data_IF_561295632710
#
_entry.id   IF_561295632710
#
_cell.length_a   1.000
_cell.length_b   1.000
_cell.length_c   1.000
_cell.angle_alpha   90.00
_cell.angle_beta   90.00
_cell.angle_gamma   90.00
#
_symmetry.space_group_name_H-M   'P 1'
#
loop_
_entity.id
_entity.type
_entity.pdbx_description
1 polymer ?
#
# COMPACT_ATOMS: atom_id res chain seq x y z
N UNK A 1 63.39 47.09 -24.29
CA UNK A 1 63.05 46.29 -25.13
C UNK A 1 62.17 45.16 -24.65
N UNK A 2 60.76 44.83 -23.99
CA UNK A 2 60.70 43.51 -23.55
C UNK A 2 59.04 43.06 -24.41
N UNK A 3 59.18 42.06 -25.11
CA UNK A 3 57.57 42.02 -25.95
C UNK A 3 56.87 41.15 -25.16
N UNK A 4 55.59 42.07 -24.64
CA UNK A 4 54.77 41.21 -23.72
C UNK A 4 53.54 39.96 -24.78
N UNK A 5 53.68 38.92 -24.84
CA UNK A 5 52.78 37.96 -25.13
C UNK A 5 51.64 37.77 -24.43
N UNK A 6 50.33 38.56 -25.26
CA UNK A 6 49.14 38.43 -24.85
C UNK A 6 48.43 37.25 -25.24
N UNK A 7 48.22 36.01 -23.90
CA UNK A 7 47.54 34.54 -24.37
C UNK A 7 45.94 34.99 -24.36
N UNK A 8 45.83 34.85 -25.36
CA UNK A 8 44.08 34.71 -26.06
C UNK A 8 43.43 33.13 -24.92
N UNK A 9 42.65 33.24 -24.13
CA UNK A 9 42.05 32.68 -23.53
C UNK A 9 40.62 32.28 -23.95
N UNK A 10 40.74 31.08 -24.82
CA UNK A 10 39.19 31.16 -25.56
C UNK A 10 38.65 30.16 -24.40
N UNK A 11 37.88 30.95 -23.97
CA UNK A 11 36.51 29.53 -22.81
C UNK A 11 35.68 29.13 -24.11
N UNK A 12 35.94 28.17 -24.29
CA UNK A 12 35.13 26.78 -25.06
C UNK A 12 34.12 26.86 -24.24
N UNK A 13 32.32 27.37 -24.52
CA UNK A 13 31.28 27.38 -23.94
C UNK A 13 31.18 25.93 -24.12
N UNK A 14 31.36 24.80 -23.36
CA UNK A 14 30.05 23.37 -23.72
C UNK A 14 28.91 23.87 -23.28
N UNK A 15 28.28 24.24 -24.29
CA UNK A 15 26.23 24.07 -24.30
C UNK A 15 26.39 22.60 -23.68
N UNK A 16 26.47 21.81 -23.01
CA UNK A 16 25.51 20.67 -22.49
C UNK A 16 24.04 20.73 -23.54
N UNK A 17 23.83 20.05 -24.41
CA UNK A 17 22.50 19.66 -25.07
C UNK A 17 22.36 18.20 -24.50
N UNK A 18 21.48 18.72 -23.34
CA UNK A 18 20.24 17.66 -22.88
C UNK A 18 19.43 17.35 -24.28
N UNK A 19 20.00 16.04 -24.89
CA UNK A 19 19.11 15.48 -25.83
C UNK A 19 18.47 15.05 -24.87
N UNK A 20 17.40 15.36 -24.59
CA UNK A 20 16.06 14.42 -24.21
C UNK A 20 15.43 13.55 -25.03
N UNK A 21 16.23 12.49 -25.35
CA UNK A 21 15.64 11.57 -25.88
C UNK A 21 14.48 11.06 -25.30
N UNK A 22 13.75 11.29 -26.37
CA UNK A 22 11.90 11.11 -26.20
C UNK A 22 11.88 9.47 -26.49
N UNK A 23 12.14 8.89 -25.30
CA UNK A 23 12.03 7.33 -25.45
C UNK A 23 10.52 6.73 -26.06
N UNK A 24 10.76 6.37 -27.19
CA UNK A 24 9.34 5.88 -27.65
C UNK A 24 8.19 4.84 -26.82
N UNK A 25 7.54 5.52 -26.66
CA UNK A 25 6.31 4.75 -25.83
C UNK A 25 6.14 3.53 -26.31
N UNK A 26 6.02 2.14 -25.20
CA UNK A 26 5.83 0.77 -25.62
C UNK A 26 4.52 1.23 -26.57
N UNK A 27 3.72 -0.09 -26.75
CA UNK A 27 2.83 -0.05 -27.51
C UNK A 27 1.69 -0.83 -26.57
N UNK A 28 0.60 0.10 -27.13
CA UNK A 28 -0.88 0.12 -25.91
C UNK A 28 -0.44 -1.63 -24.65
N UNK A 29 -0.30 -2.78 -25.28
CA UNK A 29 -0.42 -3.74 -24.39
C UNK A 29 0.86 -3.85 -23.48
N UNK A 30 1.55 -3.55 -24.15
CA UNK A 30 2.71 -3.00 -22.70
C UNK A 30 2.09 -2.20 -21.79
N UNK A 31 1.94 -1.08 -22.35
CA UNK A 31 1.03 -0.03 -21.61
C UNK A 31 0.33 -0.55 -20.39
N UNK A 32 -0.83 -0.79 -21.00
CA UNK A 32 -1.81 -1.53 -20.39
C UNK A 32 -1.46 -2.36 -19.26
N UNK A 33 -0.49 -3.66 -19.48
CA UNK A 33 0.31 -4.20 -18.26
C UNK A 33 0.90 -3.84 -17.12
N UNK A 34 1.39 -2.62 -17.77
CA UNK A 34 2.19 -1.50 -16.74
C UNK A 34 1.08 -1.34 -15.76
N UNK A 35 0.01 -0.22 -16.31
CA UNK A 35 -0.81 0.16 -15.77
C UNK A 35 -2.01 -0.80 -14.78
N UNK A 36 -2.10 -1.84 -15.31
CA UNK A 36 -2.76 -3.10 -14.68
C UNK A 36 -2.12 -3.23 -13.48
N UNK A 37 -1.03 -3.55 -13.18
CA UNK A 37 -0.14 -3.89 -12.33
C UNK A 37 0.65 -3.34 -10.97
N UNK A 38 -0.13 -1.87 -11.36
CA UNK A 38 0.32 -0.70 -10.72
C UNK A 38 -1.48 -0.85 -9.59
N UNK A 39 -2.59 -1.84 -9.78
CA UNK A 39 -4.13 -1.55 -9.10
C UNK A 39 -3.58 -2.59 -8.25
N UNK A 40 -4.49 -2.75 -7.16
CA UNK A 40 -4.48 -3.49 -6.30
C UNK A 40 -5.98 -3.63 -6.18
N UNK A 41 -6.96 -4.30 -6.35
CA UNK A 41 -8.05 -4.34 -6.85
C UNK A 41 -8.97 -5.40 -6.06
N UNK A 42 -10.06 -4.69 -5.34
CA UNK A 42 -11.17 -5.98 -4.30
C UNK A 42 -12.24 -6.18 -5.76
N UNK A 43 -12.89 -7.06 -5.23
CA UNK A 43 -14.37 -7.94 -6.04
C UNK A 43 -15.15 -8.41 -5.30
N UNK A 44 -16.07 -8.90 -5.99
CA UNK A 44 -17.23 -9.07 -5.04
C UNK A 44 -17.86 -10.64 -5.06
N UNK A 45 -17.67 -11.41 -3.82
CA UNK A 45 -18.52 -12.93 -3.92
C UNK A 45 -17.25 -13.40 -3.30
N UNK A 46 -17.61 -14.54 -3.27
CA UNK A 46 -16.49 -15.63 -2.18
C UNK A 46 -16.67 -17.18 -3.13
N UNK A 47 -17.07 -17.01 -4.13
CA UNK A 47 -16.62 -17.96 -4.99
C UNK A 47 -16.37 -17.46 -6.34
N UNK A 48 -15.34 -18.26 -7.29
CA UNK A 48 -14.71 -17.52 -9.06
C UNK A 48 -14.68 -18.35 -9.73
N UNK A 49 -15.24 -18.34 -11.05
CA UNK A 49 -15.70 -19.01 -12.16
C UNK A 49 -14.98 -18.18 -13.26
N UNK A 50 -15.31 -18.86 -14.50
CA UNK A 50 -13.94 -18.11 -15.32
C UNK A 50 -15.10 -17.04 -16.04
N UNK A 51 -16.66 -16.58 -15.81
CA UNK A 51 -16.90 -15.65 -16.02
C UNK A 51 -17.21 -14.75 -15.07
N UNK A 52 -16.42 -14.66 -14.09
CA UNK A 52 -16.66 -14.15 -13.09
C UNK A 52 -15.92 -12.50 -13.24
N UNK A 53 -15.80 -11.53 -12.04
CA UNK A 53 -14.81 -9.99 -12.15
C UNK A 53 -13.46 -10.39 -11.67
N UNK A 54 -12.96 -11.42 -11.18
CA UNK A 54 -11.68 -11.65 -10.47
C UNK A 54 -11.18 -12.72 -11.75
N UNK A 55 -11.73 -13.39 -12.55
CA UNK A 55 -10.78 -13.91 -13.57
C UNK A 55 -10.54 -13.20 -14.58
N UNK A 56 -11.51 -11.74 -14.64
CA UNK A 56 -11.32 -11.14 -15.34
C UNK A 56 -10.38 -10.19 -14.61
N UNK A 57 -10.02 -9.74 -13.68
CA UNK A 57 -9.47 -8.86 -13.45
C UNK A 57 -7.45 -9.78 -12.90
N UNK A 58 -7.95 -11.15 -13.13
CA UNK A 58 -6.07 -11.74 -12.74
C UNK A 58 -6.24 -12.14 -14.12
N UNK A 59 -6.87 -12.88 -15.06
CA UNK A 59 -6.33 -13.46 -16.47
C UNK A 59 -6.22 -12.66 -17.48
N UNK A 60 -7.29 -11.83 -17.55
CA UNK A 60 -7.26 -10.80 -18.98
C UNK A 60 -6.52 -9.21 -18.43
N UNK A 61 -7.15 -8.80 -17.42
CA UNK A 61 -6.42 -7.57 -16.55
C UNK A 61 -5.10 -7.84 -16.41
N UNK A 62 -4.69 -8.50 -15.60
CA UNK A 62 -3.34 -8.79 -15.46
C UNK A 62 -2.97 -7.89 -13.80
N UNK A 63 -3.89 -7.37 -13.17
CA UNK A 63 -3.61 -6.29 -12.11
C UNK A 63 -2.81 -7.04 -11.46
N UNK A 64 -2.14 -6.39 -10.74
CA UNK A 64 -0.56 -6.44 -9.36
C UNK A 64 -1.31 -7.05 -8.24
N UNK A 65 -2.06 -7.12 -7.70
CA UNK A 65 -2.57 -7.48 -6.47
C UNK A 65 -4.14 -7.59 -6.56
N UNK A 66 -4.67 -8.86 -5.42
CA UNK A 66 -6.18 -8.38 -4.93
C UNK A 66 -6.38 -8.02 -4.02
N UNK A 67 -7.42 -7.23 -3.45
CA UNK A 67 -7.38 -7.06 -2.28
C UNK A 67 -8.84 -8.03 -1.41
N UNK A 68 -8.86 -9.04 -0.59
CA UNK A 68 -10.02 -9.32 0.36
C UNK A 68 -10.51 -8.70 1.11
N UNK A 69 -12.08 -9.03 1.49
CA UNK A 69 -12.76 -8.34 2.87
C UNK A 69 -13.67 -9.20 2.65
N UNK A 70 -14.02 -9.66 4.72
CA UNK A 70 -15.00 -10.02 5.23
C UNK A 70 -16.44 -9.59 4.77
N UNK A 71 -16.63 -8.65 5.09
CA UNK A 71 -18.08 -7.36 4.73
C UNK A 71 -18.04 -6.76 3.52
N UNK A 72 -19.63 -6.54 2.69
CA UNK A 72 -19.86 -6.23 1.55
C UNK A 72 -20.12 -4.59 2.04
N UNK A 73 -19.40 -3.63 2.22
CA UNK A 73 -19.98 -2.08 2.34
C UNK A 73 -20.66 -1.83 1.07
N UNK A 74 -20.67 -2.21 -0.05
CA UNK A 74 -22.08 -1.90 -0.94
C UNK A 74 -23.05 -2.66 -1.32
N UNK A 75 -23.20 -3.30 0.09
CA UNK A 75 -25.03 -3.59 0.34
C UNK A 75 -24.88 -3.68 1.69
N UNK A 76 -25.42 -4.75 2.11
CA UNK A 76 -26.09 -4.97 3.67
C UNK A 76 -25.37 -4.79 4.70
N UNK A 77 -23.63 -4.91 4.30
CA UNK A 77 -22.61 -4.35 5.45
C UNK A 77 -22.25 -5.49 6.58
N UNK A 78 -23.08 -7.09 6.24
CA UNK A 78 -23.29 -8.05 7.25
C UNK A 78 -21.42 -8.86 7.29
N UNK A 79 -21.39 -9.21 8.04
CA UNK A 79 -20.29 -10.25 8.22
C UNK A 79 -20.28 -10.95 7.39
N UNK A 80 -19.41 -11.44 6.73
CA UNK A 80 -19.18 -12.41 6.22
C UNK A 80 -20.17 -12.37 4.25
N UNK A 81 -20.43 -11.34 4.50
CA UNK A 81 -20.92 -11.12 3.07
C UNK A 81 -20.11 -11.13 1.61
N UNK A 82 -18.63 -10.48 1.62
CA UNK A 82 -17.88 -10.48 0.41
C UNK A 82 -16.96 -11.61 0.33
N UNK A 83 -15.84 -11.60 0.18
CA UNK A 83 -14.82 -12.98 0.30
C UNK A 83 -14.43 -13.67 1.39
N UNK A 84 -14.30 -13.73 2.36
CA UNK A 84 -14.52 -14.18 3.45
C UNK A 84 -15.31 -14.87 3.83
N UNK A 85 -16.06 -15.82 3.74
CA UNK A 85 -17.29 -16.67 4.24
C UNK A 85 -16.87 -18.23 5.23
N UNK A 86 -15.56 -18.53 4.79
CA UNK A 86 -14.99 -19.53 5.30
C UNK A 86 -13.87 -19.88 5.19
N UNK A 87 -13.36 -20.48 6.15
CA UNK A 87 -11.77 -21.24 5.27
C UNK A 87 -11.19 -22.13 4.65
N UNK A 88 -12.36 -22.90 4.47
CA UNK A 88 -12.22 -23.50 3.04
C UNK A 88 -12.70 -23.02 1.86
N UNK A 89 -13.55 -22.19 1.85
CA UNK A 89 -13.79 -21.43 0.66
C UNK A 89 -13.03 -20.63 0.24
N UNK A 90 -12.39 -19.61 1.01
CA UNK A 90 -11.28 -18.35 0.62
C UNK A 90 -9.97 -19.33 0.27
N UNK A 91 -9.64 -20.59 0.76
CA UNK A 91 -8.84 -21.47 0.60
C UNK A 91 -9.22 -22.07 -1.25
N UNK A 92 -9.81 -22.31 -1.61
CA UNK A 92 -10.54 -22.92 -2.92
C UNK A 92 -10.07 -21.51 -3.68
N UNK A 93 -10.93 -20.27 -3.47
CA UNK A 93 -10.74 -18.80 -4.12
C UNK A 93 -8.79 -18.86 -4.22
N UNK A 94 -8.99 -18.50 -3.48
CA UNK A 94 -7.07 -18.04 -3.66
C UNK A 94 -6.53 -19.08 -4.12
N UNK A 95 -6.72 -20.10 -4.10
CA UNK A 95 -6.14 -20.98 -5.42
C UNK A 95 -6.21 -20.91 -6.69
N UNK A 96 -7.75 -20.72 -7.32
CA UNK A 96 -8.12 -20.66 -8.35
C UNK A 96 -7.77 -19.37 -9.04
N UNK A 97 -7.65 -18.27 -7.72
CA UNK A 97 -7.04 -17.25 -8.69
C UNK A 97 -5.48 -17.24 -8.93
N UNK A 98 -4.20 -17.90 -8.05
CA UNK A 98 -2.84 -18.53 -8.60
C UNK A 98 -3.06 -19.04 -9.41
N UNK A 99 -4.08 -20.42 -9.70
CA UNK A 99 -3.84 -20.72 -11.23
C UNK A 99 -4.05 -20.33 -12.30
N UNK A 100 -5.03 -18.88 -12.37
CA UNK A 100 -5.12 -18.31 -13.67
C UNK A 100 -3.83 -17.51 -13.59
N UNK A 101 -3.17 -16.92 -13.07
CA UNK A 101 -1.89 -15.88 -12.87
C UNK A 101 -1.06 -16.68 -13.44
N UNK A 102 -0.46 -15.85 -14.57
CA UNK A 102 0.69 -16.96 -15.03
C UNK A 102 1.80 -15.42 -14.74
N UNK A 103 1.57 -15.08 -13.47
CA UNK A 103 3.09 -14.23 -12.87
C UNK A 103 2.45 -14.23 -11.40
N UNK A 104 3.20 -13.54 -10.31
CA UNK A 104 3.07 -13.74 -9.62
C UNK A 104 1.96 -13.14 -8.49
N UNK A 105 1.02 -13.41 -8.41
CA UNK A 105 -0.15 -12.71 -8.46
C UNK A 105 -0.19 -12.38 -6.65
N UNK A 106 0.22 -11.19 -6.23
CA UNK A 106 -0.26 -10.88 -4.95
C UNK A 106 -1.41 -10.45 -4.22
N UNK A 107 -2.22 -11.04 -3.32
CA UNK A 107 -3.33 -11.49 -2.45
C UNK A 107 -2.96 -11.21 -1.18
N UNK A 108 -4.23 -9.70 -0.84
CA UNK A 108 -3.91 -8.79 0.12
C UNK A 108 -4.93 -9.20 0.93
N UNK A 109 -4.77 -9.19 2.71
CA UNK A 109 -6.16 -8.62 3.46
C UNK A 109 -5.51 -7.97 4.40
N UNK A 110 -6.02 -7.63 5.41
CA UNK A 110 -6.12 -7.05 6.91
C UNK A 110 -6.19 -7.36 7.65
N UNK A 111 -5.18 -8.08 8.37
CA UNK A 111 -5.34 -9.20 9.63
C UNK A 111 -4.31 -8.56 10.75
N UNK A 112 -4.66 -7.27 10.98
CA UNK A 112 -3.78 -6.57 11.91
C UNK A 112 -4.02 -7.64 13.04
N UNK A 113 -4.86 -8.41 14.04
CA UNK A 113 -5.48 -9.13 15.13
C UNK A 113 -6.41 -8.31 15.78
N UNK A 114 -7.03 -8.63 16.77
CA UNK A 114 -8.29 -8.02 17.38
C UNK A 114 -9.14 -7.55 16.68
N UNK A 115 -9.49 -6.19 16.34
CA UNK A 115 -11.28 -5.75 15.54
C UNK A 115 -10.82 -5.53 14.40
N UNK A 116 -9.36 -5.53 14.16
CA UNK A 116 -9.23 -5.49 12.51
C UNK A 116 -8.46 -6.85 11.74
N UNK A 117 -9.73 -7.63 11.69
CA UNK A 117 -8.98 -8.80 11.07
C UNK A 117 -9.95 -9.72 10.28
N UNK A 118 -10.04 -9.73 9.42
CA UNK A 118 -10.79 -10.57 8.23
C UNK A 118 -10.67 -12.21 8.07
N UNK A 119 -9.79 -12.75 8.89
CA UNK A 119 -9.69 -14.38 9.28
C UNK A 119 -10.38 -14.24 10.25
N UNK A 120 -11.97 -14.50 10.76
CA UNK A 120 -12.23 -14.31 12.14
C UNK A 120 -12.47 -15.63 12.29
N UNK A 121 -13.00 -16.03 14.07
CA UNK A 121 -13.25 -17.46 14.53
C UNK A 121 -14.59 -17.97 13.87
N UNK A 122 -15.41 -17.14 13.80
CA UNK A 122 -16.86 -17.51 13.02
C UNK A 122 -16.71 -18.40 11.73
N UNK A 123 -15.44 -17.76 10.68
CA UNK A 123 -15.11 -18.29 9.63
C UNK A 123 -14.31 -19.74 10.31
N UNK A 124 -14.17 -20.17 11.10
CA UNK A 124 -13.12 -21.43 11.13
C UNK A 124 -11.68 -21.00 11.40
N UNK A 125 -11.30 -19.72 11.81
CA UNK A 125 -9.97 -19.09 12.22
C UNK A 125 -9.85 -19.62 13.67
N UNK A 126 -8.59 -19.46 13.88
CA UNK A 126 -8.18 -19.07 16.03
C UNK A 126 -8.36 -17.38 15.66
N UNK A 127 -8.38 -17.31 17.15
CA UNK A 127 -8.83 -15.94 17.38
C UNK A 127 -7.20 -15.14 17.89
N UNK A 128 -7.55 -14.11 18.09
CA UNK A 128 -6.40 -13.21 18.18
C UNK A 128 -6.67 -11.82 18.86
N UNK A 129 -5.47 -11.15 19.09
CA UNK A 129 -5.48 -10.46 20.14
C UNK A 129 -4.96 -9.23 19.63
N UNK A 130 -5.44 -8.06 19.71
CA UNK A 130 -4.76 -6.38 19.56
C UNK A 130 -4.08 -6.22 19.87
N UNK A 131 -3.18 -5.26 18.88
CA UNK A 131 -1.66 -4.91 18.66
C UNK A 131 -1.50 -3.82 19.96
N UNK A 132 -2.20 -3.08 20.98
CA UNK A 132 -2.60 -2.65 22.07
C UNK A 132 -2.10 -4.02 23.38
N UNK A 133 -3.28 -4.65 23.19
CA UNK A 133 -2.91 -5.59 23.97
C UNK A 133 -1.61 -6.27 24.10
N UNK A 134 -0.73 -6.66 23.11
CA UNK A 134 0.31 -7.04 22.89
C UNK A 134 1.27 -6.20 23.37
N UNK A 135 1.67 -4.27 22.53
CA UNK A 135 2.18 -3.57 23.60
C UNK A 135 1.99 -3.74 25.21
N UNK A 136 1.05 -3.61 25.32
CA UNK A 136 0.77 -3.85 27.45
C UNK A 136 1.59 -4.62 27.70
N UNK A 137 1.43 -6.34 27.25
CA UNK A 137 2.31 -7.21 27.75
C UNK A 137 3.61 -6.53 27.65
N UNK A 138 4.33 -6.50 26.41
CA UNK A 138 5.44 -6.23 25.99
C UNK A 138 6.36 -7.35 26.42
N UNK A 139 5.95 -8.60 25.88
CA UNK A 139 6.78 -9.73 25.53
C UNK A 139 6.97 -10.29 24.81
N UNK A 140 8.41 -10.22 23.72
CA UNK A 140 8.32 -11.13 22.72
C UNK A 140 8.12 -12.59 21.91
N UNK A 141 8.17 -13.17 23.34
CA UNK A 141 7.43 -14.58 23.02
C UNK A 141 6.03 -14.28 22.80
N UNK A 142 5.44 -13.74 23.23
CA UNK A 142 3.88 -12.98 23.57
C UNK A 142 3.64 -12.83 21.78
N UNK A 143 4.21 -12.18 21.85
CA UNK A 143 4.00 -11.14 20.35
C UNK A 143 4.41 -12.09 19.28
N UNK A 144 5.63 -12.88 18.70
CA UNK A 144 5.77 -13.76 18.02
C UNK A 144 4.96 -15.00 18.22
N UNK A 145 4.34 -15.49 18.91
CA UNK A 145 3.36 -16.76 19.20
C UNK A 145 2.01 -16.33 18.50
N UNK A 146 1.71 -14.97 19.03
CA UNK A 146 0.65 -14.41 18.10
C UNK A 146 0.40 -13.92 16.47
N UNK A 147 1.85 -13.47 16.26
CA UNK A 147 1.99 -12.84 15.00
C UNK A 147 2.31 -14.36 14.05
N UNK A 148 3.11 -15.39 15.02
CA UNK A 148 2.86 -16.61 13.78
C UNK A 148 1.80 -17.42 13.59
N UNK A 149 1.06 -17.26 14.91
CA UNK A 149 -0.87 -17.49 14.50
C UNK A 149 -1.61 -16.68 12.93
N UNK A 150 -1.58 -15.90 13.17
CA UNK A 150 -1.49 -14.74 12.22
C UNK A 150 -1.39 -15.40 10.84
N UNK A 151 0.27 -15.18 10.51
CA UNK A 151 0.96 -15.89 9.37
C UNK A 151 0.67 -17.10 8.82
N UNK A 152 0.63 -17.86 10.17
CA UNK A 152 0.10 -19.67 9.16
C UNK A 152 -1.39 -19.09 8.88
N UNK A 153 -2.74 -19.02 9.55
CA UNK A 153 -4.05 -18.73 9.12
C UNK A 153 -3.77 -17.77 8.09
N UNK A 154 -3.22 -17.06 7.24
CA UNK A 154 -2.78 -15.69 6.42
C UNK A 154 -2.25 -16.38 5.14
N UNK A 155 -1.02 -17.44 5.72
CA UNK A 155 -0.37 -18.23 4.42
C UNK A 155 -1.39 -19.73 3.82
N UNK A 156 -2.11 -20.38 4.79
CA UNK A 156 -2.61 -21.15 4.30
C UNK A 156 -3.76 -20.70 4.10
N UNK A 157 -4.34 -19.79 4.07
CA UNK A 157 -5.52 -19.33 3.20
C UNK A 157 -5.35 -18.99 1.60
N UNK A 158 -3.88 -19.21 1.20
CA UNK A 158 -3.43 -18.52 0.00
C UNK A 158 -3.36 -17.31 -0.37
N UNK A 159 -2.75 -16.29 1.02
CA UNK A 159 -2.91 -15.04 1.05
C UNK A 159 -1.37 -14.54 1.18
N UNK A 160 -0.79 -13.66 0.44
CA UNK A 160 0.84 -13.40 0.53
C UNK A 160 1.25 -12.18 0.74
N UNK A 161 0.34 -11.32 1.10
CA UNK A 161 0.01 -9.99 1.84
C UNK A 161 -0.49 -9.87 2.68
N UNK A 162 0.09 -9.75 3.92
CA UNK A 162 -0.78 -9.06 5.16
C UNK A 162 -0.25 -7.76 5.42
N UNK A 163 -1.10 -6.48 5.15
CA UNK A 163 -1.89 -5.06 5.10
C UNK A 163 -1.70 -4.64 6.84
N UNK A 164 -0.71 -5.12 7.55
CA UNK A 164 -0.35 -5.20 8.71
C UNK A 164 1.61 -5.25 8.71
N UNK A 165 1.97 -4.58 10.03
CA UNK A 165 1.72 -4.38 11.17
C UNK A 165 0.46 -2.74 11.25
N UNK A 166 0.49 -2.46 11.83
CA UNK A 166 0.07 -0.73 12.06
C UNK A 166 1.02 -0.15 12.89
N UNK A 167 1.95 0.86 12.40
CA UNK A 167 2.96 1.34 13.36
C UNK A 167 2.80 2.36 13.71
N UNK A 168 1.65 3.19 13.51
CA UNK A 168 1.31 4.10 14.52
C UNK A 168 1.41 4.45 15.42
N UNK A 169 1.77 5.25 16.13
CA UNK A 169 1.77 5.90 17.60
C UNK A 169 0.77 6.34 18.03
N UNK A 170 0.46 5.10 19.47
CA UNK A 170 -0.73 5.15 20.31
C UNK A 170 -1.37 6.86 20.66
N UNK A 171 -2.62 7.06 19.69
CA UNK A 171 -3.01 8.23 20.62
C UNK A 171 -4.53 7.59 21.15
N UNK A 172 -4.97 7.17 22.52
CA UNK A 172 -5.72 6.46 22.88
C UNK A 172 -7.39 6.96 22.68
N UNK A 173 -7.36 8.54 22.13
CA UNK A 173 -8.25 8.84 22.12
C UNK A 173 -8.82 9.02 20.57
N UNK A 174 -7.81 8.49 19.82
CA UNK A 174 -7.63 8.42 18.15
C UNK A 174 -8.61 7.73 17.76
N UNK A 175 -9.93 8.02 17.25
CA UNK A 175 -11.09 7.14 16.77
C UNK A 175 -10.96 5.31 15.72
N UNK A 176 -9.83 6.25 14.63
CA UNK A 176 -9.78 5.18 13.67
C UNK A 176 -8.67 4.11 14.22
N UNK A 177 -8.01 4.30 14.94
CA UNK A 177 -6.52 3.58 15.90
C UNK A 177 -6.68 3.27 17.55
N UNK A 178 -6.57 3.91 18.27
CA UNK A 178 -6.31 4.04 19.59
C UNK A 178 -7.74 3.33 20.17
N UNK A 179 -8.84 4.21 19.92
CA UNK A 179 -10.37 3.37 20.68
C UNK A 179 -10.42 2.14 20.00
N UNK A 180 -10.10 1.61 19.07
CA UNK A 180 -10.11 0.43 18.30
C UNK A 180 -8.74 -0.96 18.80
N UNK A 181 -8.01 -0.64 19.16
CA UNK A 181 -7.16 -1.06 19.97
C UNK A 181 -5.58 -1.22 18.45
N UNK A 182 -5.59 -0.46 17.58
CA UNK A 182 -4.54 -1.25 16.35
C UNK A 182 -3.16 -0.94 16.95
N UNK A 183 -2.51 0.30 17.33
CA UNK A 183 -1.29 0.30 17.67
C UNK A 183 -1.03 -0.34 19.00
N UNK A 184 0.41 -0.38 18.97
CA UNK A 184 0.95 -1.05 19.77
C UNK A 184 1.62 -0.61 21.55
N UNK A 185 1.78 0.58 20.80
CA UNK A 185 2.45 1.61 21.93
C UNK A 185 2.45 3.36 21.67
N UNK A 186 2.45 4.15 22.54
CA UNK A 186 2.88 5.40 22.28
C UNK A 186 4.14 5.39 22.62
N UNK A 187 5.01 4.74 22.51
CA UNK A 187 6.44 4.16 22.66
C UNK A 187 7.19 3.87 21.48
N UNK A 188 7.73 4.58 20.73
CA UNK A 188 8.51 4.33 19.03
C UNK A 188 9.13 3.21 18.78
N UNK A 189 9.84 3.26 19.96
CA UNK A 189 11.05 1.95 20.29
C UNK A 189 10.49 0.32 20.41
N UNK A 190 9.18 0.67 21.52
CA UNK A 190 8.41 -0.65 21.57
C UNK A 190 7.48 -0.78 20.22
N UNK A 191 7.13 0.27 19.45
CA UNK A 191 6.18 -0.29 18.09
C UNK A 191 7.27 -1.03 17.26
N UNK A 192 8.79 -0.17 17.15
CA UNK A 192 9.80 -0.97 16.32
C UNK A 192 9.83 -2.66 16.63
N UNK A 193 9.85 -2.92 18.07
CA UNK A 193 10.28 -4.16 18.39
C UNK A 193 8.94 -5.22 18.00
N UNK A 194 7.77 -4.65 18.59
CA UNK A 194 6.49 -5.46 18.26
C UNK A 194 6.83 -5.35 17.04
N UNK A 195 6.54 -4.71 15.70
CA UNK A 195 6.57 -4.66 14.29
C UNK A 195 7.55 -5.17 13.57
N UNK A 196 8.66 -5.82 14.40
CA UNK A 196 9.85 -6.31 14.00
C UNK A 196 9.39 -8.35 14.04
N UNK A 197 9.15 -8.34 15.57
CA UNK A 197 8.60 -9.72 15.72
C UNK A 197 7.51 -10.34 14.88
N UNK A 198 6.45 -9.06 14.58
CA UNK A 198 5.24 -9.52 14.11
C UNK A 198 5.27 -9.66 12.28
N UNK A 199 6.56 -9.27 11.86
CA UNK A 199 7.32 -9.35 10.81
C UNK A 199 7.72 -10.45 9.94
N UNK A 200 9.08 -10.89 11.10
CA UNK A 200 9.58 -11.99 11.26
C UNK A 200 9.04 -12.97 11.33
N UNK A 201 8.10 -13.16 11.98
CA UNK A 201 6.95 -14.67 12.14
C UNK A 201 6.37 -14.43 11.01
N UNK A 202 5.76 -13.59 9.82
CA UNK A 202 5.36 -13.45 8.61
C UNK A 202 6.28 -13.76 7.56
N UNK A 203 7.52 -13.23 7.80
CA UNK A 203 8.26 -14.49 6.55
C UNK A 203 8.34 -15.24 6.85
N UNK A 204 8.67 -15.64 7.87
CA UNK A 204 8.95 -17.36 7.77
C UNK A 204 7.85 -17.98 7.76
N UNK A 205 6.57 -17.62 7.66
CA UNK A 205 5.52 -18.39 6.73
C UNK A 205 5.46 -17.85 4.81
N UNK A 206 6.37 -17.30 4.51
CA UNK A 206 6.49 -16.57 3.37
C UNK A 206 5.42 -15.78 2.86
N UNK A 207 4.91 -14.85 3.87
CA UNK A 207 3.79 -13.82 4.09
C UNK A 207 4.37 -12.36 3.74
N UNK A 208 4.26 -11.38 3.05
CA UNK A 208 5.03 -9.90 2.93
C UNK A 208 4.18 -9.46 3.81
N UNK A 209 4.56 -8.25 4.39
CA UNK A 209 3.98 -6.95 5.29
C UNK A 209 3.87 -6.18 4.67
N UNK A 210 2.82 -5.13 5.14
CA UNK A 210 2.79 -3.47 4.91
C UNK A 210 2.71 -2.58 6.13
N UNK A 211 3.56 -2.15 6.43
CA UNK A 211 3.70 -0.71 7.41
C UNK A 211 2.36 0.33 7.15
N UNK A 212 2.25 0.54 8.28
CA UNK A 212 0.74 1.97 8.01
C UNK A 212 0.95 2.59 9.08
N UNK A 213 0.25 3.76 8.70
CA UNK A 213 0.06 4.68 8.02
C UNK A 213 0.61 5.85 7.21
N UNK A 214 1.50 5.45 6.62
CA UNK A 214 2.66 6.61 6.51
C UNK A 214 1.84 7.93 6.61
N UNK A 215 2.29 9.07 6.42
CA UNK A 215 3.75 9.34 7.55
C UNK A 215 3.30 9.13 8.79
N UNK A 216 2.17 8.62 9.95
CA UNK A 216 1.43 8.44 10.90
C UNK A 216 0.75 9.38 11.05
N UNK A 217 -0.32 8.44 11.56
CA UNK A 217 -1.80 8.43 11.82
C UNK A 217 -2.04 8.68 13.16
N UNK A 218 -1.19 8.25 13.71
CA UNK A 218 -1.40 8.12 15.42
C UNK A 218 -2.12 9.41 16.26
N UNK A 219 -1.43 10.55 15.79
CA UNK A 219 -2.02 12.05 15.98
C UNK A 219 -3.70 12.13 16.02
N UNK A 220 -4.27 11.45 14.97
CA UNK A 220 -5.16 11.81 14.19
C UNK A 220 -6.66 12.10 15.53
N UNK A 221 -7.19 13.21 15.61
CA UNK A 221 -8.08 13.41 16.44
C UNK A 221 -9.70 13.13 15.84
N UNK A 222 -9.82 12.83 14.50
CA UNK A 222 -10.76 12.64 13.70
C UNK A 222 -10.77 11.44 12.48
N UNK A 223 -11.43 10.37 12.33
CA UNK A 223 -11.37 9.26 11.20
C UNK A 223 -11.34 9.44 10.00
N UNK A 224 -9.78 8.82 9.19
CA UNK A 224 -10.25 9.33 8.01
C UNK A 224 -11.18 8.71 6.92
N UNK A 225 -11.87 8.03 7.42
CA UNK A 225 -13.08 7.27 6.55
C UNK A 225 -14.39 7.97 6.45
N UNK A 226 -13.94 9.23 6.99
CA UNK A 226 -15.45 10.01 7.27
C UNK A 226 -15.42 11.79 6.91
N UNK A 227 -14.18 11.34 6.23
CA UNK A 227 -13.23 12.81 5.27
C UNK A 227 -12.20 13.06 5.32
N UNK A 228 -11.33 13.71 5.13
CA UNK A 228 -10.39 14.75 5.60
C UNK A 228 -9.57 14.66 6.91
N UNK A 229 -8.91 14.19 7.15
CA UNK A 229 -7.74 14.33 8.94
C UNK A 229 -6.66 15.31 8.66
N UNK A 230 -6.85 16.57 9.22
CA UNK A 230 -5.82 17.37 8.95
C UNK A 230 -5.27 17.46 10.82
N UNK A 231 -3.72 16.73 10.71
CA UNK A 231 -3.21 16.35 11.59
C UNK A 231 -1.78 17.19 11.66
N UNK A 232 -2.18 18.73 11.35
CA UNK A 232 -0.77 19.76 11.26
C UNK A 232 -0.54 20.42 12.73
N UNK A 233 -1.99 20.01 13.64
CA UNK A 233 -1.15 20.42 15.18
C UNK A 233 -1.21 19.74 16.39
N UNK A 234 -1.14 18.65 15.79
CA UNK A 234 -0.99 17.18 16.59
C UNK A 234 0.10 16.55 16.08
N UNK A 235 0.63 16.35 14.97
CA UNK A 235 1.69 15.16 14.19
C UNK A 235 3.37 15.95 15.18
N UNK A 236 3.28 15.06 15.39
CA UNK A 236 4.98 15.09 16.04
C UNK A 236 6.09 14.33 14.60
N UNK A 237 6.76 14.51 14.49
CA UNK A 237 8.09 14.33 13.84
C UNK A 237 8.25 12.92 14.37
N UNK A 238 8.35 12.39 15.44
CA UNK A 238 8.57 11.21 16.49
C UNK A 238 7.40 9.98 15.35
N UNK A 239 6.35 10.57 14.95
CA UNK A 239 5.89 9.56 14.48
C UNK A 239 6.30 8.89 12.78
N UNK A 240 7.43 9.49 12.27
CA UNK A 240 8.36 9.00 11.43
C UNK A 240 9.51 7.98 12.09
N UNK A 241 9.86 7.99 13.59
CA UNK A 241 10.65 6.89 13.90
C UNK A 241 10.26 5.58 13.43
N UNK A 242 9.06 5.23 13.98
CA UNK A 242 9.44 3.51 13.85
C UNK A 242 9.35 3.12 12.45
N UNK A 243 8.72 4.14 11.41
CA UNK A 243 8.97 4.02 9.54
C UNK A 243 10.94 3.64 9.36
N UNK A 244 11.51 4.74 9.94
CA UNK A 244 12.36 5.58 9.81
C UNK A 244 13.69 3.66 9.88
N UNK A 245 13.28 2.92 11.40
CA UNK A 245 13.75 2.15 12.00
C UNK A 245 13.75 0.63 11.37
N UNK A 246 12.28 0.55 11.40
CA UNK A 246 11.66 -0.45 10.39
C UNK A 246 12.51 -0.41 8.82
N UNK A 247 12.67 0.81 7.77
CA UNK A 247 13.42 1.06 6.84
C UNK A 247 14.74 0.48 6.90
N UNK A 248 15.42 1.23 7.87
CA UNK A 248 16.96 0.75 8.13
C UNK A 248 17.37 -0.46 8.43
N UNK A 249 16.78 -1.66 9.13
CA UNK A 249 16.39 -2.43 9.54
C UNK A 249 15.97 -4.02 8.61
N UNK A 250 15.84 -3.28 7.01
CA UNK A 250 15.08 -4.36 5.87
C UNK A 250 13.76 -4.59 6.02
N UNK A 251 13.17 -4.17 7.53
CA UNK A 251 12.17 -4.79 7.19
C UNK A 251 11.04 -4.76 6.75
N UNK A 252 11.10 -3.13 6.02
CA UNK A 252 9.82 -2.52 5.15
C UNK A 252 9.79 -3.25 3.45
N UNK A 253 8.53 -4.10 3.23
CA UNK A 253 8.47 -4.71 2.35
C UNK A 253 7.43 -4.05 1.77
N UNK A 254 6.57 -3.42 2.41
CA UNK A 254 5.26 -2.80 1.35
C UNK A 254 5.28 -1.25 2.59
N UNK A 255 4.99 -0.25 1.79
CA UNK A 255 4.30 0.96 3.13
C UNK A 255 3.06 1.32 2.38
N UNK A 256 1.93 1.85 3.19
CA UNK A 256 0.66 2.01 3.15
C UNK A 256 0.68 3.64 3.45
N UNK A 257 0.03 4.49 2.52
CA UNK A 257 0.16 5.53 2.80
C UNK A 257 -1.59 6.13 3.45
N UNK A 258 -0.88 7.12 4.34
CA UNK A 258 -2.84 7.78 4.94
C UNK A 258 -3.02 8.81 4.10
N UNK A 259 -4.60 8.92 4.20
CA UNK A 259 -5.36 10.15 3.08
C UNK A 259 -5.55 11.38 4.32
N UNK A 260 -4.27 12.43 5.00
CA UNK A 260 -4.40 12.77 5.78
C UNK A 260 -4.03 14.25 5.24
N UNK A 261 -3.96 15.16 5.80
CA UNK A 261 -3.45 16.56 5.60
C UNK A 261 -2.42 17.09 6.98
N UNK A 262 -1.24 16.66 6.39
CA UNK A 262 -0.29 17.53 7.44
C UNK A 262 0.75 18.87 7.10
N UNK A 263 0.19 19.94 7.12
CA UNK A 263 0.89 21.60 6.33
C UNK A 263 2.46 21.54 6.97
N UNK A 264 2.89 20.70 7.77
CA UNK A 264 4.11 20.86 8.50
C UNK A 264 4.85 20.22 6.84
N UNK A 265 4.44 19.43 6.85
CA UNK A 265 5.25 18.33 5.50
C UNK A 265 4.73 18.69 3.96
N UNK A 266 3.53 19.51 3.60
CA UNK A 266 3.13 19.78 2.36
C UNK A 266 1.69 20.79 2.86
N UNK A 267 2.17 22.12 2.48
CA UNK A 267 1.33 22.73 2.54
C UNK A 267 0.07 22.46 2.08
N UNK A 268 -0.30 22.32 0.83
CA UNK A 268 -1.11 22.20 -0.20
C UNK A 268 -1.54 20.79 -0.51
N UNK A 269 -1.50 20.07 -0.46
CA UNK A 269 -1.61 18.32 -0.78
C UNK A 269 -1.74 17.46 0.70
N UNK A 270 -2.64 16.45 0.07
CA UNK A 270 -2.73 15.39 1.33
C UNK A 270 -1.66 14.13 1.28
N UNK A 271 -0.84 13.91 2.15
CA UNK A 271 0.30 12.78 2.26
C UNK A 271 -0.08 11.46 1.04
N UNK A 272 -0.94 11.53 0.70
CA UNK A 272 -1.16 10.75 -0.66
C UNK A 272 -0.88 10.81 -1.97
N UNK A 273 -1.26 12.11 -1.80
CA UNK A 273 -1.52 13.10 -3.57
C UNK A 273 0.51 13.43 -3.36
N UNK A 274 0.92 14.22 -2.06
CA UNK A 274 2.14 15.17 -1.89
C UNK A 274 3.32 14.40 -3.04
N UNK A 275 4.47 14.78 -3.44
CA UNK A 275 5.28 14.46 -3.72
C UNK A 275 6.67 14.78 -2.80
N UNK A 276 6.25 15.72 -2.14
CA UNK A 276 7.18 16.19 -0.89
C UNK A 276 6.83 14.78 0.51
N UNK A 277 6.11 14.52 0.15
CA UNK A 277 5.55 13.37 1.49
C UNK A 277 6.41 12.00 0.79
N UNK A 278 5.58 11.70 -0.03
CA UNK A 278 6.10 10.24 -0.91
C UNK A 278 7.56 9.78 -1.57
N UNK A 279 8.01 11.11 -2.51
CA UNK A 279 9.61 10.66 -2.68
C UNK A 279 10.14 11.65 -1.99
N UNK A 280 10.29 12.97 -1.83
CA UNK A 280 11.69 13.53 -0.76
C UNK A 280 11.37 13.35 0.76
N UNK A 281 10.79 13.07 1.46
CA UNK A 281 10.15 12.29 2.26
C UNK A 281 10.60 10.95 2.73
N UNK A 282 9.99 10.42 2.06
CA UNK A 282 9.76 8.80 2.43
C UNK A 282 11.21 8.33 1.50
N UNK A 283 11.41 8.38 0.05
CA UNK A 283 12.57 7.40 -0.36
C UNK A 283 13.77 8.06 -0.31
N UNK A 284 13.70 9.53 -0.66
CA UNK A 284 14.87 10.13 -0.49
C UNK A 284 15.89 10.56 0.97
N UNK A 285 14.64 10.70 1.52
CA UNK A 285 15.36 11.41 3.16
C UNK A 285 15.15 9.75 4.16
N UNK A 286 14.33 9.27 4.25
CA UNK A 286 13.91 8.20 4.88
C UNK A 286 14.56 6.78 4.05
N UNK A 287 14.95 7.05 2.48
CA UNK A 287 15.48 6.02 2.55
C UNK A 287 15.10 4.39 1.71
N UNK A 288 13.53 4.52 1.66
CA UNK A 288 12.95 3.60 1.65
C UNK A 288 12.84 3.07 -0.16
N UNK A 289 12.81 1.68 -0.24
CA UNK A 289 13.07 0.99 -1.78
C UNK A 289 12.01 0.25 -2.04
N UNK A 290 11.11 -0.68 -1.33
CA UNK A 290 10.46 -1.15 -1.30
C UNK A 290 8.84 -0.61 -2.31
N UNK A 291 8.00 -1.08 -1.87
CA UNK A 291 6.48 -1.02 -2.94
C UNK A 291 5.81 -0.05 -1.81
N UNK A 292 5.60 1.09 -2.61
CA UNK A 292 4.60 2.45 -1.88
C UNK A 292 3.23 1.84 -2.32
N UNK A 293 1.90 1.53 -1.63
CA UNK A 293 0.81 0.94 -2.08
C UNK A 293 -0.14 2.23 -1.14
N UNK A 294 -1.18 2.99 -1.97
CA UNK A 294 -2.00 3.97 -1.03
C UNK A 294 -3.21 2.61 -0.27
N UNK A 295 -3.59 4.03 0.39
CA UNK A 295 -4.81 3.67 1.05
C UNK A 295 -5.74 3.00 0.11
N UNK A 296 -6.88 3.08 0.65
CA UNK A 296 -8.38 2.74 -0.86
C UNK A 296 -8.65 4.51 -1.29
N UNK A 297 -8.33 4.70 -2.68
CA UNK A 297 -8.67 5.87 -3.34
C UNK A 297 -10.30 6.29 -3.44
N UNK A 298 -10.44 5.23 -2.73
CA UNK A 298 -12.05 5.96 -2.86
C UNK A 298 -12.92 6.24 -1.38
N UNK A 299 -11.73 6.42 -0.46
CA UNK A 299 -12.07 6.71 0.48
C UNK A 299 -12.65 8.44 0.76
N UNK A 300 -13.67 8.40 1.08
CA UNK A 300 -14.41 9.54 1.52
C UNK A 300 -12.97 10.98 1.58
N UNK A 301 -12.03 10.94 2.54
CA UNK A 301 -10.84 11.61 1.97
C UNK A 301 -10.09 12.36 0.81
N UNK A 302 -10.44 11.48 -0.05
CA UNK A 302 -10.33 11.44 -1.08
C UNK A 302 -11.33 12.31 -2.41
N UNK A 303 -12.26 11.37 -2.22
CA UNK A 303 -13.36 11.68 -3.14
C UNK A 303 -14.22 13.02 -2.93
N UNK A 304 -14.35 13.56 -1.67
CA UNK A 304 -14.73 14.46 -1.59
C UNK A 304 -13.83 16.01 -1.92
N UNK A 305 -12.96 15.72 -2.34
CA UNK A 305 -11.81 16.85 -2.76
C UNK A 305 -11.57 16.58 -3.93
N UNK A 306 -11.06 15.50 -4.42
CA UNK A 306 -10.51 15.08 -5.57
C UNK A 306 -11.34 14.26 -6.55
N UNK A 307 -11.53 14.45 -7.95
CA UNK A 307 -11.91 13.55 -8.62
C UNK A 307 -10.98 12.57 -8.54
N UNK A 308 -11.20 10.85 -8.41
CA UNK A 308 -10.76 9.89 -8.66
C UNK A 308 -9.59 9.86 -9.50
N UNK A 309 -9.62 10.95 -10.79
CA UNK A 309 -8.79 10.52 -11.89
C UNK A 309 -7.95 11.22 -11.69
N UNK A 310 -8.31 12.54 -11.17
CA UNK A 310 -6.89 13.24 -11.00
C UNK A 310 -6.54 12.79 -9.56
N UNK A 311 -6.55 12.35 -8.28
CA UNK A 311 -5.98 11.88 -8.00
C UNK A 311 -5.26 10.66 -7.91
N UNK A 312 -5.61 9.55 -8.82
CA UNK A 312 -4.75 8.41 -9.41
C UNK A 312 -3.20 9.49 -9.80
N UNK A 313 -3.43 9.79 -10.95
CA UNK A 313 -2.64 10.67 -11.69
C UNK A 313 -1.78 11.53 -10.48
N UNK A 314 -2.36 12.00 -9.58
CA UNK A 314 -1.46 12.76 -8.64
C UNK A 314 -0.81 11.84 -7.67
N UNK A 315 -1.46 10.69 -7.09
CA UNK A 315 -0.77 9.88 -6.22
C UNK A 315 0.77 9.01 -7.34
N UNK A 316 -0.04 8.68 -8.36
CA UNK A 316 1.42 8.18 -9.02
C UNK A 316 2.44 9.21 -9.43
N UNK A 317 2.45 9.99 -9.84
CA UNK A 317 3.37 11.20 -9.72
C UNK A 317 4.09 11.38 -8.49
N UNK A 318 2.93 11.39 -7.26
CA UNK A 318 3.70 11.74 -5.94
C UNK A 318 4.76 10.69 -5.48
N UNK A 319 4.56 9.52 -6.43
CA UNK A 319 5.63 8.08 -5.93
C UNK A 319 4.76 6.96 -5.40
N UNK A 320 4.16 6.71 -5.75
CA UNK A 320 2.62 5.88 -5.11
C UNK A 320 3.34 4.66 -6.45
N UNK A 321 3.38 3.56 -6.30
CA UNK A 321 4.04 1.97 -7.09
C UNK A 321 2.22 1.21 -7.27
N UNK A 322 1.77 1.61 -6.00
CA UNK A 322 0.93 0.29 -6.39
C UNK A 322 -0.78 1.56 -5.66
N UNK A 323 -1.96 1.00 -6.42
CA UNK A 323 -3.54 1.96 -6.25
C UNK A 323 -4.13 0.98 -5.28
N UNK A 324 -4.47 1.13 -3.84
CA UNK A 324 -5.66 0.19 -3.69
C UNK A 324 -7.51 1.08 -4.11
N UNK A 325 -7.56 -0.25 -4.61
CA UNK A 325 -8.73 -0.02 -5.23
C UNK A 325 -10.18 -1.06 -4.60
N UNK A 326 -10.30 -0.89 -3.37
CA UNK A 326 -11.02 -2.13 -2.72
C UNK A 326 -12.73 -2.08 -3.30
N UNK A 327 -13.09 -1.11 -3.98
CA UNK A 327 -13.99 -1.40 -4.59
C UNK A 327 -15.61 -2.01 -4.03
N UNK A 328 -15.11 -1.52 -2.74
CA UNK A 328 -15.80 -2.14 -1.60
C UNK A 328 -16.41 -0.61 -0.66
N UNK A 329 -17.06 0.23 -1.32
CA UNK A 329 -17.82 1.81 -0.58
C UNK A 329 -18.95 1.85 -0.55
N UNK A 330 -19.75 2.50 0.40
CA UNK A 330 -21.07 2.89 0.31
C UNK A 330 -21.52 3.20 -0.56
N UNK A 331 -20.65 3.75 -1.61
CA UNK A 331 -21.39 4.40 -2.94
C UNK A 331 -21.49 3.46 -4.13
N UNK A 332 -20.90 1.94 -3.77
CA UNK A 332 -21.41 0.64 -4.70
C UNK A 332 -20.00 0.16 -5.23
N UNK A 333 -19.99 -1.16 -5.72
CA UNK A 333 -19.68 -1.75 -6.79
C UNK A 333 -19.75 -1.75 -8.02
N UNK A 334 -18.48 -1.49 -8.62
CA UNK A 334 -18.89 -1.42 -9.89
C UNK A 334 -17.73 -2.23 -10.58
N UNK A 335 -18.00 -3.20 -11.53
CA UNK A 335 -17.29 -4.39 -12.18
C UNK A 335 -16.41 -3.95 -13.00
N UNK A 336 -16.44 -2.85 -13.95
CA UNK A 336 -15.63 -2.57 -14.75
C UNK A 336 -14.31 -1.36 -14.29
N UNK A 337 -14.70 -1.03 -13.09
CA UNK A 337 -13.52 0.00 -12.20
C UNK A 337 -12.46 0.27 -12.81
N UNK A 338 -11.60 -1.63 -12.58
CA UNK A 338 -10.11 -1.47 -13.01
C UNK A 338 -10.25 -1.24 -14.16
N UNK A 339 -10.69 -2.14 -15.11
CA UNK A 339 -10.45 -1.45 -16.44
C UNK A 339 -10.17 -0.24 -16.99
N UNK A 340 -11.49 0.51 -16.38
CA UNK A 340 -11.07 2.36 -16.58
C UNK A 340 -10.25 2.91 -16.20
N UNK A 341 -9.65 2.13 -14.89
CA UNK A 341 -8.23 3.13 -14.19
C UNK A 341 -7.53 2.53 -15.18
N UNK A 342 -7.46 1.39 -15.92
CA UNK A 342 -6.07 1.15 -16.49
C UNK A 342 -6.00 1.86 -17.73
N UNK A 343 -7.06 1.83 -18.48
CA UNK A 343 -7.53 2.74 -19.75
C UNK A 343 -7.31 4.58 -19.31
N UNK A 344 -7.21 5.30 -18.06
CA UNK A 344 -7.06 5.99 -17.45
C UNK A 344 -5.82 6.73 -17.29
N UNK A 345 -4.80 5.23 -16.63
CA UNK A 345 -3.28 5.29 -16.49
C UNK A 345 -2.93 5.40 -18.10
N UNK A 346 -3.11 4.53 -19.27
CA UNK A 346 -2.45 4.55 -20.76
C UNK A 346 -2.97 5.92 -20.98
N UNK A 347 -4.32 6.43 -20.83
CA UNK A 347 -4.05 7.91 -21.54
C UNK A 347 -3.68 8.84 -20.63
N UNK A 348 -3.51 9.07 -19.83
CA UNK A 348 -2.36 9.86 -18.82
C UNK A 348 -0.81 9.78 -19.35
N UNK A 349 -0.44 8.83 -19.06
CA UNK A 349 0.88 8.42 -20.00
C UNK A 349 0.59 8.93 -21.83
N UNK A 350 0.42 8.71 -22.40
CA UNK A 350 0.03 9.17 -23.33
C UNK A 350 0.38 10.69 -23.97
N UNK A 351 -0.61 11.23 -22.55
CA UNK A 351 -1.08 13.16 -22.83
C UNK A 351 0.35 13.52 -22.33
N UNK A 352 1.09 12.81 -21.73
CA UNK A 352 2.11 13.28 -21.37
C UNK A 352 2.01 14.00 -19.63
N UNK A 353 1.04 13.14 -18.81
CA UNK A 353 1.03 13.88 -17.35
C UNK A 353 1.09 13.16 -16.64
N UNK A 354 1.35 11.40 -16.92
CA UNK A 354 2.57 11.06 -15.93
C UNK A 354 3.60 10.68 -16.38
N UNK A 355 4.91 10.93 -16.71
CA UNK A 355 5.91 10.39 -17.22
C UNK A 355 5.85 8.21 -17.27
N UNK A 356 6.43 8.31 -18.76
CA UNK A 356 6.72 6.98 -18.61
C UNK A 356 7.88 6.30 -17.43
N UNK A 357 8.82 6.45 -17.27
CA UNK A 357 9.69 6.46 -16.12
C UNK A 357 9.29 6.26 -15.03
N UNK A 358 8.25 6.99 -14.46
CA UNK A 358 7.04 6.34 -13.48
C UNK A 358 6.36 5.18 -13.44
N UNK A 359 6.17 5.05 -14.50
CA UNK A 359 5.45 3.66 -14.62
C UNK A 359 6.05 2.93 -14.57
N UNK A 360 7.39 2.67 -15.48
CA UNK A 360 8.59 1.79 -15.33
C UNK A 360 8.89 1.70 -13.87
N UNK A 361 9.38 2.39 -13.30
CA UNK A 361 10.18 2.16 -11.38
C UNK A 361 9.35 1.73 -10.65
N UNK A 362 7.28 2.29 -10.74
CA UNK A 362 6.46 1.16 -10.09
C UNK A 362 6.56 -0.35 -10.61
N UNK A 363 6.91 -0.62 -11.58
CA UNK A 363 7.01 -1.81 -12.23
C UNK A 363 7.88 -2.78 -11.88
N UNK A 364 9.25 -2.01 -12.02
CA UNK A 364 10.30 -2.62 -11.35
C UNK A 364 10.69 -2.99 -9.70
N UNK A 365 9.60 -1.92 -8.84
CA UNK A 365 9.35 -2.34 -7.37
C UNK A 365 8.75 -3.16 -7.14
N UNK A 366 7.86 -3.91 -7.53
CA UNK A 366 6.86 -4.19 -7.88
C UNK A 366 7.20 -5.85 -8.23
N UNK A 367 8.15 -5.97 -9.70
CA UNK A 367 8.64 -6.85 -9.58
C UNK A 367 9.62 -7.53 -8.63
N UNK A 368 10.35 -6.62 -8.21
CA UNK A 368 11.22 -6.80 -7.22
C UNK A 368 11.02 -7.55 -5.65
N UNK A 369 9.61 -6.75 -5.54
CA UNK A 369 8.37 -7.49 -4.50
C UNK A 369 8.18 -9.08 -4.81
N UNK A 370 7.71 -8.75 -5.85
CA UNK A 370 7.02 -10.31 -6.00
C UNK A 370 8.17 -11.19 -6.43
N UNK A 371 9.08 -11.03 -6.83
CA UNK A 371 10.87 -12.02 -6.31
C UNK A 371 11.26 -12.35 -5.09
N UNK A 372 10.91 -11.28 -4.12
CA UNK A 372 10.83 -11.53 -2.47
C UNK A 372 10.26 -13.10 -2.15
N UNK A 373 9.24 -12.85 -2.55
CA UNK A 373 8.10 -14.26 -1.86
C UNK A 373 8.94 -15.46 -2.35
N UNK A 374 9.23 -15.57 -3.48
CA UNK A 374 10.08 -17.04 -3.48
C UNK A 374 11.20 -17.30 -2.84
N UNK A 375 11.86 -15.92 -1.97
CA UNK A 375 12.90 -16.54 -1.41
C UNK A 375 12.41 -16.22 0.36
N UNK A 376 11.31 -15.90 0.81
CA UNK A 376 10.79 -16.01 2.09
C UNK A 376 10.51 -17.54 2.41
N UNK A 377 10.97 -18.41 2.81
CA UNK A 377 10.44 -20.00 2.95
C UNK A 377 12.04 -20.63 4.02
#
# INVERSE_FOLDING_TARGET
MKRTKYLFMAVASVMAMIVNATEALPNDSVLRRYAARMLMVGFKGDQVDDDSDAARYVRDLKVGAIILFDIDLTGSATIGSRNVTSKERLMRMTKQLHDWADYPLLIALDQEGGRVARLKPQYGYRPTVSAKRLGLIDSEDTTRHYARLIAEEVAQSGVNVNLAPVVDILNPEGPGLGKIDRCFSDDPAAIVRHATWFIDEHHNQGVLCTLKHFPGHGSAVNDSHWGFVDVTNTWHSSELEPFKALIDNGCADLIMTAHIVNRQLDPELPATLSHKVLTELLRDSLGFKGVLVTDDMYMQGIIDNYSVENAIIMAINAGADMLCVGNNISTGFEANRPQRLVELIVQAVKDGKIPLSRIVESNERIARLQAKLSTLH
#
